data_IF_683745793121
#
_entry.id   IF_683745793121
#
_cell.length_a   1.000
_cell.length_b   1.000
_cell.length_c   1.000
_cell.angle_alpha   90.00
_cell.angle_beta   90.00
_cell.angle_gamma   90.00
#
_symmetry.space_group_name_H-M   'P 1'
#
loop_
_entity.id
_entity.type
_entity.pdbx_description
1 polymer ?
#
# COMPACT_ATOMS: atom_id res chain seq x y z
N UNK A 1 12.18 -24.53 8.12
CA UNK A 1 11.86 -23.49 8.93
C UNK A 1 12.30 -23.23 10.56
N UNK A 2 13.18 -24.62 11.02
CA UNK A 2 13.23 -24.80 11.93
C UNK A 2 14.14 -23.76 12.44
N UNK A 3 13.73 -22.91 13.43
CA UNK A 3 14.03 -21.67 13.94
C UNK A 3 14.46 -20.48 13.16
N UNK A 4 13.94 -20.40 12.41
CA UNK A 4 13.68 -19.34 11.18
C UNK A 4 12.49 -18.51 11.28
N UNK A 5 12.02 -18.11 12.52
CA UNK A 5 10.88 -17.63 12.38
C UNK A 5 10.70 -16.77 13.11
N UNK A 6 9.58 -15.64 13.23
CA UNK A 6 9.36 -15.00 14.29
C UNK A 6 8.53 -15.80 15.61
N UNK A 7 8.42 -15.24 16.72
CA UNK A 7 7.62 -16.43 17.75
C UNK A 7 6.41 -15.58 17.58
N UNK A 8 6.03 -14.61 17.19
CA UNK A 8 4.77 -13.85 17.59
C UNK A 8 4.11 -12.57 16.33
N UNK A 9 3.15 -12.56 16.72
CA UNK A 9 2.90 -11.42 15.40
C UNK A 9 3.82 -9.88 15.32
N UNK A 10 4.20 -9.59 16.69
CA UNK A 10 4.29 -8.90 17.46
C UNK A 10 6.23 -8.56 16.78
N UNK A 11 6.61 -9.59 16.81
CA UNK A 11 8.25 -9.85 16.32
C UNK A 11 8.42 -9.42 15.01
N UNK A 12 7.26 -9.72 14.12
CA UNK A 12 7.72 -9.95 12.46
C UNK A 12 6.59 -8.26 12.26
N UNK A 13 6.04 -7.78 13.01
CA UNK A 13 5.50 -6.57 12.66
C UNK A 13 6.58 -5.08 13.02
N UNK A 14 7.23 -5.59 13.99
CA UNK A 14 8.43 -4.75 14.39
C UNK A 14 9.59 -4.36 13.07
N UNK A 15 9.52 -5.69 12.00
CA UNK A 15 10.63 -5.63 11.40
C UNK A 15 9.99 -4.33 10.09
N UNK A 16 8.63 -4.09 10.24
CA UNK A 16 8.20 -3.14 8.61
C UNK A 16 8.68 -1.73 8.99
N UNK A 17 8.82 -1.15 10.36
CA UNK A 17 9.90 -0.24 10.38
C UNK A 17 11.05 0.03 10.10
N UNK A 18 12.04 -0.80 10.28
CA UNK A 18 13.25 -1.32 9.93
C UNK A 18 13.37 -1.38 8.02
N UNK A 19 12.57 -2.21 7.57
CA UNK A 19 12.82 -2.25 6.07
C UNK A 19 12.09 -0.89 5.40
N UNK A 20 10.99 -0.26 5.93
CA UNK A 20 10.70 1.06 5.44
C UNK A 20 11.54 2.28 5.87
N UNK A 21 12.47 2.01 6.70
CA UNK A 21 13.43 3.06 6.85
C UNK A 21 14.93 2.83 5.32
N UNK A 22 15.06 1.46 5.34
CA UNK A 22 16.19 1.28 4.39
C UNK A 22 15.47 1.41 3.13
N UNK A 23 14.30 1.21 2.69
CA UNK A 23 13.80 1.83 1.63
C UNK A 23 13.80 2.99 1.05
N UNK A 24 13.17 3.88 2.33
CA UNK A 24 13.37 5.24 2.04
C UNK A 24 14.33 6.02 2.13
N UNK A 25 15.37 5.38 2.61
CA UNK A 25 16.93 5.98 2.28
C UNK A 25 16.86 5.60 0.33
N UNK A 26 16.84 4.59 -0.34
CA UNK A 26 16.57 4.42 -1.97
C UNK A 26 15.87 5.16 -2.86
N UNK A 27 14.59 5.90 -2.35
CA UNK A 27 14.14 6.25 -3.26
C UNK A 27 14.42 7.77 -3.50
N UNK A 28 14.46 7.95 -4.61
CA UNK A 28 14.87 9.12 -5.45
C UNK A 28 16.47 8.52 -5.75
N UNK A 29 17.41 7.49 -5.57
CA UNK A 29 18.60 7.26 -5.49
C UNK A 29 18.64 6.89 -7.26
N UNK A 30 19.35 6.23 -7.27
CA UNK A 30 19.53 5.75 -8.93
C UNK A 30 20.02 4.48 -8.69
N UNK A 31 20.34 3.81 -7.69
CA UNK A 31 20.57 1.88 -7.40
C UNK A 31 19.05 1.20 -7.23
N UNK A 32 18.74 1.06 -8.44
CA UNK A 32 17.22 0.16 -9.02
C UNK A 32 16.85 -1.04 -8.23
N UNK A 33 18.30 -1.67 -8.24
CA UNK A 33 18.35 -2.92 -8.01
C UNK A 33 18.54 -3.29 -6.40
N UNK A 34 19.52 -2.61 -5.75
CA UNK A 34 19.32 -2.33 -4.53
C UNK A 34 17.26 -1.38 -4.18
N UNK A 35 16.73 -0.65 -4.44
CA UNK A 35 15.60 -0.16 -4.38
C UNK A 35 14.92 -1.90 -4.29
N UNK A 36 14.76 -2.44 -5.61
CA UNK A 36 13.71 -3.60 -5.74
C UNK A 36 13.93 -4.88 -4.76
N UNK A 37 15.46 -4.81 -3.96
CA UNK A 37 15.48 -6.02 -2.89
C UNK A 37 14.79 -4.91 -1.85
N UNK A 38 14.93 -4.03 -1.16
CA UNK A 38 14.76 -3.88 -0.11
C UNK A 38 12.75 -3.72 -0.22
N UNK A 39 12.49 -3.23 -1.45
CA UNK A 39 11.01 -3.45 -1.36
C UNK A 39 10.26 -4.66 -1.30
N UNK A 40 11.15 -5.75 -1.98
CA UNK A 40 10.93 -7.51 -1.93
C UNK A 40 10.84 -7.61 0.10
N UNK A 41 12.33 -7.30 0.26
CA UNK A 41 11.83 -7.32 2.01
C UNK A 41 11.08 -6.63 3.23
N UNK A 42 10.58 -5.52 2.79
CA UNK A 42 9.48 -5.06 3.52
C UNK A 42 7.81 -5.52 3.19
N UNK A 43 7.71 -6.08 1.28
CA UNK A 43 6.53 -7.22 1.18
C UNK A 43 6.85 -8.08 2.14
N UNK A 44 8.15 -8.82 2.30
CA UNK A 44 8.00 -10.07 2.68
C UNK A 44 7.85 -9.98 4.15
N UNK A 45 8.12 -8.75 5.14
CA UNK A 45 7.57 -8.11 6.33
C UNK A 45 6.38 -8.61 6.41
N UNK A 46 5.77 -7.85 5.49
CA UNK A 46 4.09 -7.43 5.83
C UNK A 46 3.64 -9.04 5.73
N UNK A 47 3.99 -9.90 4.29
CA UNK A 47 3.57 -11.18 4.32
C UNK A 47 3.49 -12.12 5.78
N UNK A 48 4.78 -11.53 6.72
CA UNK A 48 5.19 -12.66 7.26
C UNK A 48 3.91 -12.62 8.80
N UNK A 49 3.42 -11.13 8.64
CA UNK A 49 2.98 -10.07 9.70
C UNK A 49 1.27 -10.88 9.32
N UNK A 50 0.90 -11.21 8.38
CA UNK A 50 -0.58 -12.27 7.63
C UNK A 50 -0.38 -13.25 8.25
N UNK A 51 0.76 -13.98 8.29
CA UNK A 51 0.69 -15.41 8.29
C UNK A 51 1.10 -15.60 10.20
N UNK A 52 1.35 -14.56 10.78
CA UNK A 52 1.54 -14.62 12.21
C UNK A 52 0.03 -14.61 12.74
N UNK A 53 -0.66 -13.64 11.35
CA UNK A 53 -2.21 -13.13 12.44
C UNK A 53 -2.71 -14.27 11.70
N UNK A 54 -2.71 -15.06 11.28
CA UNK A 54 -3.87 -15.97 10.43
C UNK A 54 -4.64 -15.50 9.07
N UNK A 55 -3.69 -14.62 8.61
CA UNK A 55 -4.41 -13.80 7.54
C UNK A 55 -3.90 -14.31 6.51
N UNK A 56 -4.57 -14.41 5.26
CA UNK A 56 -4.52 -14.89 3.67
C UNK A 56 -3.36 -13.42 3.17
N UNK A 57 -2.35 -13.40 2.95
CA UNK A 57 -1.67 -12.01 2.23
C UNK A 57 -2.47 -11.72 0.83
N UNK A 58 -2.31 -12.81 0.18
CA UNK A 58 -3.28 -12.44 -0.91
C UNK A 58 -4.91 -12.38 -1.22
N UNK A 59 -5.59 -12.57 0.29
CA UNK A 59 -6.56 -12.04 0.10
C UNK A 59 -7.03 -10.98 0.69
N UNK A 60 -6.25 -10.81 1.04
CA UNK A 60 -6.17 -9.02 2.03
C UNK A 60 -5.94 -8.14 1.02
N UNK A 61 -4.99 -8.48 0.20
CA UNK A 61 -4.15 -7.80 -1.08
C UNK A 61 -5.47 -7.12 -1.98
N UNK A 62 -6.59 -8.78 -2.29
CA UNK A 62 -7.38 -8.69 -3.17
C UNK A 62 -8.06 -7.73 -3.09
N UNK A 63 -8.66 -7.42 -1.56
CA UNK A 63 -9.54 -6.69 -1.01
C UNK A 63 -9.36 -5.37 -1.29
N UNK A 64 -8.32 -4.86 -0.86
CA UNK A 64 -7.23 -3.58 -1.07
C UNK A 64 -7.61 -2.91 -2.70
N UNK A 65 -7.02 -3.96 -3.41
CA UNK A 65 -7.47 -3.52 -4.50
C UNK A 65 -9.05 -3.60 -5.28
N UNK A 66 -9.68 -4.12 -4.88
CA UNK A 66 -10.99 -3.90 -4.99
C UNK A 66 -11.34 -2.55 -4.30
N UNK A 67 -11.49 -2.17 -3.42
CA UNK A 67 -11.87 -1.04 -2.59
C UNK A 67 -10.99 0.02 -3.27
N UNK A 68 -9.81 -0.24 -3.92
CA UNK A 68 -8.74 1.41 -4.63
C UNK A 68 -9.67 1.06 -6.32
N UNK A 69 -10.29 0.11 -6.88
CA UNK A 69 -11.12 0.25 -7.68
C UNK A 69 -12.33 1.03 -7.65
N UNK A 70 -13.13 0.46 -6.44
CA UNK A 70 -14.26 1.41 -6.83
C UNK A 70 -13.87 2.74 -6.08
N UNK A 71 -13.14 2.47 -5.17
CA UNK A 71 -12.67 4.42 -5.13
C UNK A 71 -12.65 4.95 -6.01
N UNK A 72 -11.48 4.97 -7.37
CA UNK A 72 -11.08 5.37 -8.69
C UNK A 72 -12.04 5.49 -9.52
N UNK A 73 -13.70 4.42 -9.49
CA UNK A 73 -14.56 4.80 -10.29
C UNK A 73 -15.59 6.16 -9.50
N UNK A 74 -15.63 5.93 -8.14
CA UNK A 74 -16.33 6.92 -7.49
C UNK A 74 -15.50 8.82 -7.42
N UNK A 75 -14.46 8.93 -7.69
CA UNK A 75 -13.92 9.42 -8.15
C UNK A 75 -13.73 10.18 -9.84
N UNK A 76 -13.41 9.32 -10.72
CA UNK A 76 -13.65 9.31 -11.78
C UNK A 76 -15.32 10.33 -12.35
N UNK A 77 -16.61 9.47 -11.45
CA UNK A 77 -17.71 10.27 -11.58
C UNK A 77 -17.66 11.35 -10.87
N UNK A 78 -17.11 11.51 -9.94
CA UNK A 78 -17.09 13.03 -9.53
C UNK A 78 -16.46 14.29 -10.18
N UNK A 79 -15.77 13.58 -10.77
CA UNK A 79 -15.03 14.82 -11.72
C UNK A 79 -15.87 15.11 -13.21
N UNK A 80 -16.38 13.80 -13.82
CA UNK A 80 -17.17 13.70 -14.67
C UNK A 80 -18.35 14.44 -14.57
N UNK A 81 -18.40 14.38 -13.20
CA UNK A 81 -19.55 15.43 -13.40
C UNK A 81 -19.39 16.54 -13.07
N UNK A 82 -18.40 17.14 -12.86
CA UNK A 82 -17.81 18.25 -12.67
C UNK A 82 -17.75 19.27 -14.04
N UNK A 83 -17.52 18.46 -15.10
CA UNK A 83 -17.48 18.63 -16.43
C UNK A 83 -15.89 18.48 -17.16
N UNK A 84 -15.02 17.47 -15.84
CA UNK A 84 -13.42 17.92 -16.07
C UNK A 84 -13.63 16.13 -16.43
N UNK A 85 -11.95 15.95 -16.77
CA UNK A 85 -11.42 14.57 -16.81
C UNK A 85 -10.22 14.87 -15.84
N UNK A 86 -10.33 13.27 -15.60
CA UNK A 86 -9.01 13.29 -14.56
C UNK A 86 -7.91 13.63 -14.67
N UNK A 87 -7.42 13.75 -15.97
CA UNK A 87 -6.18 13.85 -16.65
C UNK A 87 -6.08 15.62 -16.72
N UNK A 88 -6.82 16.10 -16.25
CA UNK A 88 -7.28 17.57 -16.61
C UNK A 88 -7.10 18.35 -15.08
N UNK A 89 -6.72 17.41 -14.08
CA UNK A 89 -6.71 17.66 -12.64
C UNK A 89 -5.60 17.65 -11.88
N UNK A 90 -5.26 18.95 -11.32
CA UNK A 90 -3.83 18.73 -10.45
C UNK A 90 -3.83 17.42 -9.57
N UNK A 91 -3.14 17.17 -9.00
CA UNK A 91 -2.45 15.78 -8.24
C UNK A 91 -3.58 15.70 -6.67
N UNK A 92 -3.15 17.67 -6.76
CA UNK A 92 -3.88 17.74 -5.28
C UNK A 92 -5.19 18.12 -5.11
N UNK A 93 -5.97 18.07 -6.34
CA UNK A 93 -7.53 18.09 -6.16
C UNK A 93 -7.61 16.63 -6.73
N UNK A 94 -7.04 15.63 -6.58
CA UNK A 94 -7.16 14.72 -7.41
C UNK A 94 -7.05 13.86 -5.93
N UNK A 95 -6.42 14.29 -4.68
CA UNK A 95 -5.80 13.67 -3.41
C UNK A 95 -7.27 14.02 -2.48
N UNK A 96 -7.94 15.32 -2.70
CA UNK A 96 -8.94 15.80 -2.36
C UNK A 96 -10.03 15.19 -2.14
N UNK A 97 -10.54 14.75 -3.55
CA UNK A 97 -11.71 13.73 -4.37
C UNK A 97 -11.27 12.70 -3.58
N UNK A 98 -10.25 12.09 -3.53
CA UNK A 98 -9.79 10.61 -2.69
C UNK A 98 -10.38 10.37 -1.69
N UNK A 99 -9.70 11.58 -1.11
CA UNK A 99 -9.82 11.92 0.66
C UNK A 99 -11.70 11.46 0.90
N UNK A 100 -11.91 12.45 0.60
CA UNK A 100 -13.87 12.45 0.46
C UNK A 100 -14.61 11.44 0.27
N UNK A 101 -13.83 10.93 -0.96
CA UNK A 101 -14.44 9.48 -1.05
C UNK A 101 -14.30 8.12 -0.08
N UNK A 102 -12.88 8.55 0.63
CA UNK A 102 -12.42 7.27 1.28
C UNK A 102 -13.26 7.42 2.69
N UNK A 103 -13.55 8.79 2.82
CA UNK A 103 -14.26 8.87 4.37
C UNK A 103 -15.48 8.86 4.26
N UNK A 104 -16.19 8.80 2.81
CA UNK A 104 -17.87 8.49 2.48
C UNK A 104 -18.12 6.95 2.66
N UNK A 105 -16.84 6.19 2.42
CA UNK A 105 -16.92 4.72 2.73
C UNK A 105 -17.01 4.26 4.03
N UNK A 106 -16.61 5.04 5.03
CA UNK A 106 -16.72 4.65 6.34
C UNK A 106 -18.11 4.72 7.16
#
# INVERSE_FOLDING_TARGET
KAGFDFPDAEGAFGKIPEETAEVAELIGGDDRDRLEEELGDLLFAVVNVCRKTGIDAEYALGRANEKFLRRFSHVEDDVCASGKKISDLEMETLDSTWDRNKASER
#
